data_IF_637464312540
#
_entry.id   IF_637464312540
#
_cell.length_a   1.000
_cell.length_b   1.000
_cell.length_c   1.000
_cell.angle_alpha   90.00
_cell.angle_beta   90.00
_cell.angle_gamma   90.00
#
_symmetry.space_group_name_H-M   'P 1'
#
loop_
_entity.id
_entity.type
_entity.pdbx_description
1 polymer ?
#
# COMPACT_ATOMS: atom_id res chain seq x y z
N UNK A 1 -0.75 -3.66 -5.99
CA UNK A 1 0.23 -3.32 -7.15
C UNK A 1 1.68 -3.53 -6.62
N UNK A 2 2.08 -3.97 -7.20
CA UNK A 2 3.75 -4.97 -6.71
C UNK A 2 5.03 -4.18 -7.54
N UNK A 3 5.92 -3.94 -7.33
CA UNK A 3 7.14 -3.78 -8.39
C UNK A 3 7.91 -5.24 -9.02
N UNK A 4 7.78 -4.86 -10.29
CA UNK A 4 7.81 -6.11 -11.58
C UNK A 4 9.93 -6.56 -11.01
N UNK A 5 10.06 -6.09 -11.33
CA UNK A 5 11.44 -6.87 -10.52
C UNK A 5 11.27 -8.02 -9.52
N UNK A 6 10.59 -7.50 -8.06
CA UNK A 6 10.36 -8.50 -6.92
C UNK A 6 9.39 -9.65 -7.19
N UNK A 7 8.72 -9.00 -8.08
CA UNK A 7 7.63 -9.88 -8.44
C UNK A 7 7.78 -11.29 -9.23
N UNK A 8 8.94 -11.63 -9.76
CA UNK A 8 9.26 -12.64 -10.09
C UNK A 8 10.03 -13.75 -9.48
N UNK A 9 10.09 -13.69 -8.28
CA UNK A 9 10.78 -14.43 -7.02
C UNK A 9 10.01 -15.43 -7.59
N UNK A 10 10.68 -16.41 -6.83
CA UNK A 10 10.14 -18.08 -7.12
C UNK A 10 8.75 -17.95 -5.57
N UNK A 11 7.71 -18.07 -5.68
CA UNK A 11 6.36 -18.33 -4.90
C UNK A 11 5.59 -16.82 -5.01
N UNK A 12 6.59 -16.31 -5.31
CA UNK A 12 6.01 -14.71 -5.28
C UNK A 12 5.03 -14.45 -6.59
N UNK A 13 5.37 -14.93 -7.90
CA UNK A 13 5.06 -14.86 -8.32
C UNK A 13 3.55 -15.70 -8.99
N UNK A 14 3.54 -16.94 -8.54
CA UNK A 14 2.45 -17.19 -8.31
C UNK A 14 0.93 -16.68 -7.61
N UNK A 15 1.54 -15.81 -6.28
CA UNK A 15 1.16 -15.29 -5.76
C UNK A 15 0.61 -14.04 -6.45
N UNK A 16 1.22 -13.47 -6.77
CA UNK A 16 0.54 -11.94 -7.62
C UNK A 16 -0.04 -12.43 -8.82
N UNK A 17 0.22 -13.44 -9.60
CA UNK A 17 -0.91 -14.05 -11.02
C UNK A 17 -2.29 -14.59 -10.05
N UNK A 18 -2.20 -15.40 -8.93
CA UNK A 18 -3.35 -15.67 -8.38
C UNK A 18 -4.39 -14.81 -7.53
N UNK A 19 -3.81 -13.47 -7.26
CA UNK A 19 -4.25 -12.27 -6.91
C UNK A 19 -4.52 -11.49 -7.86
N UNK A 20 -4.46 -11.64 -9.14
CA UNK A 20 -4.34 -10.65 -10.17
C UNK A 20 -4.04 -9.38 -10.04
N UNK A 21 -2.37 -9.74 -9.44
CA UNK A 21 -1.67 -8.43 -9.16
C UNK A 21 -1.24 -7.75 -9.92
N UNK A 22 -1.31 -6.37 -10.16
CA UNK A 22 -1.13 -5.21 -11.35
C UNK A 22 0.79 -5.26 -10.90
N UNK A 23 1.61 -5.47 -11.50
CA UNK A 23 3.06 -5.63 -11.87
C UNK A 23 3.28 -3.96 -12.16
N UNK A 24 4.14 -3.38 -11.95
CA UNK A 24 4.30 -1.99 -12.38
C UNK A 24 6.05 -2.07 -12.81
N UNK A 25 6.41 -0.97 -13.31
CA UNK A 25 8.11 -1.01 -14.18
C UNK A 25 8.52 0.06 -13.03
N UNK A 26 9.21 0.27 -12.05
CA UNK A 26 9.92 1.38 -11.85
C UNK A 26 10.37 2.25 -12.82
N UNK A 27 10.15 3.78 -12.39
CA UNK A 27 9.82 4.94 -13.43
C UNK A 27 9.08 4.87 -14.67
N UNK A 28 8.59 3.94 -14.45
CA UNK A 28 7.59 3.64 -15.84
C UNK A 28 6.63 4.89 -15.98
N UNK A 29 6.45 5.88 -16.29
CA UNK A 29 5.27 6.95 -16.05
C UNK A 29 4.28 6.43 -17.37
N UNK A 30 4.09 5.93 -18.43
CA UNK A 30 2.90 5.88 -18.99
C UNK A 30 2.68 4.30 -18.18
N UNK A 31 3.01 3.31 -17.88
CA UNK A 31 2.52 2.24 -17.58
C UNK A 31 1.50 2.42 -16.35
N UNK A 32 2.65 3.44 -15.25
CA UNK A 32 1.78 3.64 -14.06
C UNK A 32 0.38 4.41 -14.33
N UNK A 33 0.35 5.20 -15.89
CA UNK A 33 -1.06 6.00 -15.63
C UNK A 33 -2.19 5.10 -15.95
N UNK A 34 -1.42 3.89 -17.16
CA UNK A 34 -2.32 2.61 -16.96
C UNK A 34 -2.66 2.25 -16.55
N UNK A 35 -2.16 1.37 -15.27
CA UNK A 35 -2.41 0.45 -14.04
C UNK A 35 -3.29 1.62 -13.66
N UNK A 36 -3.17 3.13 -13.11
CA UNK A 36 -4.06 3.77 -12.32
C UNK A 36 -5.37 3.52 -12.67
N UNK A 37 -5.41 3.68 -14.31
CA UNK A 37 -7.06 4.03 -14.95
C UNK A 37 -7.59 2.63 -14.44
N UNK A 38 -6.70 1.32 -15.03
CA UNK A 38 -7.18 -0.01 -14.87
C UNK A 38 -7.70 -0.31 -13.35
N UNK A 39 -6.86 -0.17 -12.22
CA UNK A 39 -7.59 0.10 -11.11
C UNK A 39 -8.56 0.58 -10.62
N UNK A 40 -8.70 1.97 -11.42
CA UNK A 40 -9.72 3.21 -11.05
C UNK A 40 -11.14 2.17 -11.61
N UNK A 41 -11.16 1.44 -12.74
CA UNK A 41 -12.24 0.53 -13.95
C UNK A 41 -12.42 -0.56 -12.68
N UNK A 42 -11.55 -1.50 -12.24
CA UNK A 42 -11.79 -2.62 -11.49
C UNK A 42 -12.56 -2.23 -10.38
N UNK A 43 -11.72 -1.34 -9.19
CA UNK A 43 -12.26 -1.01 -8.11
C UNK A 43 -13.69 -0.23 -8.39
N UNK A 44 -14.13 0.24 -9.52
CA UNK A 44 -15.51 1.11 -9.75
C UNK A 44 -16.35 -0.52 -9.75
N UNK A 45 -15.90 -1.39 -10.15
CA UNK A 45 -16.61 -2.57 -10.64
C UNK A 45 -16.75 -3.38 -9.38
N UNK A 46 -16.19 -3.39 -8.37
CA UNK A 46 -16.21 -3.30 -6.82
C UNK A 46 -15.71 -4.68 -6.53
N UNK A 47 -13.73 -4.42 -7.39
CA UNK A 47 -12.84 -4.96 -6.83
C UNK A 47 -12.12 -4.10 -6.06
N UNK A 48 -11.09 -5.27 -5.35
CA UNK A 48 -10.55 -4.48 -3.95
C UNK A 48 -9.14 -4.59 -4.23
N UNK A 49 -8.23 -3.59 -3.82
CA UNK A 49 -7.04 -3.55 -3.83
C UNK A 49 -6.18 -3.51 -2.84
N UNK A 50 -4.83 -4.01 -2.51
CA UNK A 50 -4.17 -3.71 -2.10
C UNK A 50 -2.94 -2.94 -2.23
N UNK A 51 -2.71 -2.01 -1.98
CA UNK A 51 -1.63 -1.09 -1.98
C UNK A 51 -0.46 -0.64 -1.72
N UNK A 52 0.53 -0.54 -1.64
CA UNK A 52 1.77 -0.34 -0.47
C UNK A 52 2.39 0.93 -1.15
N UNK A 53 2.28 1.91 -0.82
CA UNK A 53 2.45 3.09 -1.20
C UNK A 53 3.60 4.31 -0.82
N UNK A 54 4.40 3.19 -0.01
CA UNK A 54 5.79 3.36 0.43
C UNK A 54 7.13 3.18 -0.84
N UNK A 55 6.28 2.01 -1.86
CA UNK A 55 6.72 1.91 -3.37
C UNK A 55 8.07 1.11 -2.74
N UNK A 56 8.89 0.89 -1.51
CA UNK A 56 9.91 0.18 -1.38
C UNK A 56 9.71 -0.57 0.12
N UNK A 57 10.87 -1.31 0.28
CA UNK A 57 11.19 -1.71 1.67
C UNK A 57 12.74 -1.48 1.99
N UNK A 58 12.48 -0.49 3.22
CA UNK A 58 13.80 -0.06 3.72
C UNK A 58 14.15 -0.93 5.17
N UNK A 59 15.25 -1.60 5.27
CA UNK A 59 15.72 -2.76 6.26
C UNK A 59 15.52 -1.70 7.12
N UNK A 60 15.91 -0.31 7.62
CA UNK A 60 16.14 0.18 8.83
C UNK A 60 14.79 0.48 9.93
N UNK A 61 13.86 0.39 9.23
CA UNK A 61 12.67 1.49 9.12
C UNK A 61 11.71 1.13 10.39
N UNK A 62 11.95 -0.72 10.68
CA UNK A 62 11.21 -1.10 12.14
C UNK A 62 9.72 -0.92 11.20
N UNK A 63 9.22 0.05 12.75
CA UNK A 63 7.61 0.40 12.52
C UNK A 63 8.00 1.82 11.86
N UNK A 64 8.50 2.58 11.63
CA UNK A 64 8.54 3.90 11.09
C UNK A 64 8.06 3.63 10.09
N UNK A 65 6.65 4.66 9.21
CA UNK A 65 6.39 4.87 8.08
C UNK A 65 7.00 5.54 7.36
N UNK A 66 7.76 5.22 5.71
CA UNK A 66 8.00 6.00 4.87
C UNK A 66 7.22 7.43 4.29
N UNK A 67 7.85 8.05 3.65
CA UNK A 67 7.02 8.69 2.52
C UNK A 67 6.55 8.31 1.73
N UNK A 68 4.96 8.62 1.85
CA UNK A 68 4.09 8.15 0.45
C UNK A 68 4.12 8.47 -1.14
N UNK A 69 4.10 7.70 -1.91
CA UNK A 69 4.17 8.01 -3.18
C UNK A 69 2.30 8.56 -3.28
N UNK A 70 2.45 9.53 -3.69
CA UNK A 70 1.05 10.56 -3.98
C UNK A 70 0.27 9.53 -5.11
N UNK A 71 0.73 9.36 -6.19
CA UNK A 71 0.41 8.43 -7.19
C UNK A 71 -0.16 7.61 -6.97
N UNK A 72 0.16 6.64 -5.89
CA UNK A 72 -0.51 5.53 -5.12
C UNK A 72 -1.92 5.89 -4.99
N UNK A 73 -2.57 6.80 -4.16
CA UNK A 73 -3.76 7.30 -4.18
C UNK A 73 -4.94 7.65 -5.53
N UNK A 74 -3.89 8.12 -6.42
CA UNK A 74 -4.83 8.62 -7.97
C UNK A 74 -6.13 7.47 -8.14
N UNK A 75 -5.80 6.48 -7.81
CA UNK A 75 -7.18 5.17 -8.48
C UNK A 75 -8.23 5.62 -7.36
N UNK A 76 -8.12 5.58 -5.90
CA UNK A 76 -8.88 6.09 -5.40
C UNK A 76 -9.97 7.19 -6.02
N UNK A 77 -8.89 8.46 -6.20
CA UNK A 77 -9.63 9.66 -6.15
C UNK A 77 -10.45 9.26 -7.45
N UNK A 78 -10.08 8.96 -8.78
CA UNK A 78 -10.66 8.46 -10.47
C UNK A 78 -11.88 8.15 -9.93
N UNK A 79 -11.45 6.54 -8.65
CA UNK A 79 -12.80 5.93 -8.76
C UNK A 79 -13.88 6.60 -7.30
N UNK A 80 -13.91 7.50 -6.89
CA UNK A 80 -14.57 7.83 -5.69
C UNK A 80 -14.79 6.98 -4.88
N UNK A 81 -13.93 6.21 -4.43
CA UNK A 81 -13.83 5.10 -3.65
C UNK A 81 -12.93 5.24 -2.29
N UNK A 82 -13.46 4.73 -0.94
CA UNK A 82 -12.80 4.92 0.12
C UNK A 82 -11.69 4.16 0.07
N UNK A 83 -10.84 5.02 1.03
CA UNK A 83 -9.23 4.57 1.39
C UNK A 83 -9.57 3.70 2.70
N UNK A 84 -9.17 3.08 2.84
CA UNK A 84 -9.01 1.80 4.42
C UNK A 84 -7.12 1.56 4.46
N UNK A 85 -6.87 3.35 5.41
CA UNK A 85 -5.36 2.34 5.76
C UNK A 85 -5.37 1.26 6.54
N UNK A 86 -4.28 0.91 6.55
CA UNK A 86 -3.83 -0.09 7.04
C UNK A 86 -2.52 -0.09 7.94
N UNK A 87 -1.90 -0.31 8.73
CA UNK A 87 -1.01 -0.19 10.45
C UNK A 87 -0.68 -2.17 10.10
N UNK A 88 0.67 -2.28 9.83
CA UNK A 88 1.47 -3.34 9.94
C UNK A 88 2.62 -3.01 11.08
N UNK A 89 2.24 -4.06 12.17
CA UNK A 89 3.40 -3.63 13.28
C UNK A 89 4.27 -4.99 13.00
N UNK A 90 5.93 -4.90 13.78
CA UNK A 90 6.89 -5.75 13.40
C UNK A 90 6.61 -6.91 12.45
N UNK A 91 5.72 -6.42 11.34
CA UNK A 91 6.48 -7.27 9.97
C UNK A 91 7.98 -7.30 9.73
N UNK A 92 8.53 -6.34 9.65
CA UNK A 92 9.97 -6.29 9.72
C UNK A 92 10.82 -7.75 10.39
N UNK A 93 10.41 -7.93 11.61
CA UNK A 93 11.31 -9.05 12.23
C UNK A 93 10.79 -9.76 11.30
N UNK A 94 10.32 -10.40 10.53
CA UNK A 94 10.06 -11.59 10.15
C UNK A 94 11.17 -11.85 8.86
N UNK A 95 11.37 -10.61 8.30
CA UNK A 95 13.08 -10.93 7.50
C UNK A 95 13.78 -10.64 8.21
N UNK A 96 14.12 -9.50 9.24
CA UNK A 96 16.00 -9.88 9.36
C UNK A 96 15.71 -10.47 11.07
N UNK A 97 15.28 -11.46 11.47
CA UNK A 97 15.63 -12.16 12.69
C UNK A 97 15.86 -13.79 12.21
N UNK A 98 17.14 -14.22 12.44
CA UNK A 98 17.69 -15.43 12.54
C UNK A 98 16.80 -15.78 14.28
N UNK A 99 15.61 -16.00 14.39
CA UNK A 99 15.19 -16.52 15.31
C UNK A 99 14.28 -17.46 15.28
N UNK A 100 14.54 -18.69 16.10
CA UNK A 100 14.60 -20.29 16.61
C UNK A 100 12.69 -19.45 17.22
N UNK A 101 12.38 -18.48 17.50
CA UNK A 101 10.61 -18.09 18.33
C UNK A 101 9.84 -17.77 17.03
N UNK A 102 8.69 -18.16 17.65
CA UNK A 102 7.14 -17.44 17.02
C UNK A 102 7.49 -15.84 16.56
N UNK A 103 7.26 -15.61 15.72
CA UNK A 103 7.42 -13.84 15.43
C UNK A 103 5.63 -13.60 15.36
N UNK A 104 5.55 -12.58 16.12
CA UNK A 104 4.11 -12.08 16.39
C UNK A 104 3.92 -10.71 15.10
N UNK A 105 3.00 -10.49 14.23
CA UNK A 105 3.31 -9.30 13.55
C UNK A 105 1.72 -8.98 13.88
N UNK A 106 1.34 -7.62 13.86
CA UNK A 106 -0.23 -7.05 13.87
C UNK A 106 -0.61 -6.93 12.69
N UNK A 107 -1.74 -6.74 12.34
CA UNK A 107 -2.61 -6.06 11.31
C UNK A 107 -3.64 -5.38 11.38
N UNK A 108 -3.58 -3.80 11.89
CA UNK A 108 -4.95 -2.97 12.10
C UNK A 108 -5.50 -2.21 10.93
N UNK A 109 -6.63 -2.62 10.53
CA UNK A 109 -7.73 -1.95 9.59
C UNK A 109 -7.80 -0.53 10.58
N UNK A 110 -8.03 0.74 10.19
CA UNK A 110 -8.39 1.54 10.98
C UNK A 110 -9.39 2.07 9.74
N UNK A 111 -10.29 3.10 10.26
CA UNK A 111 -11.31 4.20 10.01
C UNK A 111 -11.13 4.34 8.73
N UNK A 112 -12.31 3.67 7.46
CA UNK A 112 -12.08 4.36 6.02
C UNK A 112 -12.11 5.79 5.86
N UNK A 113 -11.48 6.25 5.16
CA UNK A 113 -11.26 8.00 4.57
C UNK A 113 -12.31 7.72 3.74
N UNK A 114 -13.66 8.26 3.48
CA UNK A 114 -14.58 8.20 2.95
C UNK A 114 -14.20 9.47 1.58
N UNK A 115 -14.60 9.25 0.40
CA UNK A 115 -14.40 10.16 -0.71
C UNK A 115 -14.49 11.81 -0.14
N UNK A 116 -16.21 11.70 0.22
CA UNK A 116 -17.01 13.04 0.64
C UNK A 116 -15.31 13.80 1.50
N UNK A 117 -14.41 12.89 2.60
CA UNK A 117 -13.52 13.62 2.96
C UNK A 117 -12.40 13.98 2.23
N UNK A 118 -12.00 13.74 1.30
CA UNK A 118 -10.89 13.99 0.52
C UNK A 118 -10.69 14.40 -0.68
N UNK A 119 -12.51 14.42 -1.15
CA UNK A 119 -12.48 14.91 -2.47
C UNK A 119 -11.62 16.57 -3.22
N UNK A 120 -11.99 17.48 -2.34
CA UNK A 120 -11.35 18.65 -2.53
C UNK A 120 -9.73 18.49 -2.70
N UNK A 121 -8.83 17.30 -1.89
CA UNK A 121 -7.84 17.23 -1.82
C UNK A 121 -6.85 16.80 -2.51
N UNK A 122 -5.71 17.47 -2.87
CA UNK A 122 -4.60 16.72 -3.63
C UNK A 122 -3.81 15.45 -3.69
N UNK A 123 -3.83 14.79 -4.43
CA UNK A 123 -3.04 13.40 -3.81
C UNK A 123 -1.83 13.35 -3.34
N UNK A 124 -1.16 14.22 -2.88
CA UNK A 124 -0.45 14.52 -1.79
C UNK A 124 -0.86 14.98 -0.56
N UNK A 125 -1.60 15.63 -0.01
CA UNK A 125 -1.98 15.99 1.01
C UNK A 125 -2.87 14.23 1.71
N UNK A 126 -3.18 13.73 0.64
CA UNK A 126 -4.07 12.51 1.08
C UNK A 126 -2.81 11.53 1.48
N UNK A 127 -1.81 11.58 0.63
CA UNK A 127 -0.76 10.85 1.32
C UNK A 127 -0.33 10.76 2.17
N UNK A 128 0.14 12.25 3.03
CA UNK A 128 0.29 12.57 4.35
C UNK A 128 -0.72 12.54 5.17
N UNK A 129 -1.76 12.68 4.87
CA UNK A 129 -3.45 12.00 5.48
C UNK A 129 -2.90 10.76 6.48
N UNK A 130 -3.50 10.09 4.88
CA UNK A 130 -2.99 8.39 5.13
C UNK A 130 -1.84 8.00 5.93
N UNK A 131 -0.88 8.40 5.83
CA UNK A 131 0.49 8.08 6.82
C UNK A 131 0.45 8.31 7.91
N UNK A 132 0.19 9.57 8.28
CA UNK A 132 -0.09 9.97 9.53
C UNK A 132 -1.32 9.50 10.61
N UNK A 133 -2.30 8.71 9.72
CA UNK A 133 -3.51 8.09 10.74
C UNK A 133 -2.61 6.91 10.75
N UNK A 134 -1.90 6.06 9.59
CA UNK A 134 -1.40 5.14 10.27
C UNK A 134 -0.18 4.94 11.06
N UNK A 135 0.93 6.03 11.30
CA UNK A 135 1.83 5.90 12.42
C UNK A 135 1.23 6.78 13.58
N UNK A 136 0.58 7.64 14.04
CA UNK A 136 -0.14 7.91 15.31
C UNK A 136 -0.94 6.52 15.73
N UNK A 137 -1.32 5.22 15.24
CA UNK A 137 -1.93 3.86 14.75
C UNK A 137 -0.31 3.32 15.67
N UNK A 138 0.66 3.40 15.00
CA UNK A 138 1.21 2.51 15.69
C UNK A 138 1.91 3.32 16.80
N UNK A 139 2.51 4.21 16.89
CA UNK A 139 2.40 4.96 18.00
C UNK A 139 1.88 4.77 18.88
N UNK A 140 0.43 4.30 19.40
CA UNK A 140 -0.22 4.35 20.18
C UNK A 140 -0.18 2.50 20.63
N UNK A 141 0.25 1.89 20.10
CA UNK A 141 0.55 0.51 20.30
C UNK A 141 1.91 0.36 21.04
N UNK A 142 2.80 1.20 20.22
CA UNK A 142 4.51 1.17 21.16
C UNK A 142 4.93 1.60 21.98
#
# INVERSE_FOLDING_TARGET
VMDEAKSHTILVSEFVDLLQGKRLIKDNVRQALKIITEVSEDVKNGKKYILFPEGGYEFNNRNRVCDFKAGSFKSAIKAHVPIVPIALIDSYKVFNSFYLWPITTQVHYLEPIYYEEYKDMKSKEIAELVKQRIQDKISSIL
#
